data_IF_814128163302
#
_entry.id   IF_814128163302
#
_cell.length_a   1.000
_cell.length_b   1.000
_cell.length_c   1.000
_cell.angle_alpha   90.00
_cell.angle_beta   90.00
_cell.angle_gamma   90.00
#
_symmetry.space_group_name_H-M   'P 1'
#
loop_
_entity.id
_entity.type
_entity.pdbx_description
1 polymer ?
#
# COMPACT_ATOMS: atom_id res chain seq x y z
N UNK A 1 -23.52 -48.22 -25.30
CA UNK A 1 -24.11 -46.98 -25.90
C UNK A 1 -24.40 -45.61 -25.42
N UNK A 2 -24.82 -45.24 -23.54
CA UNK A 2 -24.85 -44.38 -22.67
C UNK A 2 -23.48 -43.57 -22.61
N UNK A 3 -22.20 -44.87 -22.21
CA UNK A 3 -20.99 -44.39 -22.64
C UNK A 3 -20.08 -43.85 -23.79
N UNK A 4 -20.71 -44.10 -24.59
CA UNK A 4 -20.20 -43.73 -25.93
C UNK A 4 -20.71 -42.47 -26.38
N UNK A 5 -22.09 -41.80 -25.81
CA UNK A 5 -22.43 -40.55 -26.20
C UNK A 5 -22.24 -39.71 -24.98
N UNK A 6 -21.83 -39.88 -24.05
CA UNK A 6 -21.26 -39.06 -22.90
C UNK A 6 -19.64 -38.71 -23.29
N UNK A 7 -18.86 -39.90 -23.83
CA UNK A 7 -17.10 -39.71 -24.25
C UNK A 7 -17.25 -38.72 -25.35
N UNK A 8 -18.22 -38.82 -26.39
CA UNK A 8 -18.61 -37.91 -27.59
C UNK A 8 -18.85 -36.48 -26.91
N UNK A 9 -19.28 -36.77 -26.07
CA UNK A 9 -19.75 -34.92 -25.57
C UNK A 9 -18.43 -34.61 -24.91
N UNK A 10 -17.63 -35.50 -24.05
CA UNK A 10 -16.34 -34.90 -23.59
C UNK A 10 -15.42 -34.12 -24.33
N UNK A 11 -15.51 -34.79 -25.88
CA UNK A 11 -14.43 -34.57 -26.72
C UNK A 11 -14.88 -33.34 -27.38
N UNK A 12 -16.40 -32.82 -27.85
CA UNK A 12 -16.84 -31.61 -27.81
C UNK A 12 -16.52 -30.60 -27.44
N UNK A 13 -16.55 -31.04 -26.14
CA UNK A 13 -16.40 -29.90 -24.87
C UNK A 13 -14.99 -29.44 -24.96
N UNK A 14 -14.10 -30.71 -24.98
CA UNK A 14 -12.61 -30.18 -25.09
C UNK A 14 -12.15 -29.14 -26.66
N UNK A 15 -12.97 -29.81 -27.60
CA UNK A 15 -12.49 -28.81 -29.00
C UNK A 15 -13.16 -27.34 -28.50
N UNK A 16 -14.18 -27.00 -27.86
CA UNK A 16 -14.76 -25.66 -27.65
C UNK A 16 -14.07 -25.03 -26.44
N UNK A 17 -13.28 -25.83 -25.44
CA UNK A 17 -12.61 -25.21 -24.62
C UNK A 17 -11.02 -24.57 -25.52
N UNK A 18 -10.59 -25.39 -26.11
CA UNK A 18 -9.65 -25.42 -26.83
C UNK A 18 -9.71 -23.82 -28.11
N UNK A 19 -10.73 -23.56 -28.61
CA UNK A 19 -11.23 -22.89 -29.65
C UNK A 19 -11.30 -21.46 -28.63
N UNK A 20 -12.40 -21.50 -27.66
CA UNK A 20 -12.61 -20.45 -26.75
C UNK A 20 -10.78 -19.95 -25.94
N UNK A 21 -9.99 -20.42 -25.75
CA UNK A 21 -8.65 -20.29 -25.34
C UNK A 21 -7.71 -19.40 -26.28
N UNK A 22 -7.54 -20.01 -27.46
CA UNK A 22 -6.88 -19.49 -28.54
C UNK A 22 -7.55 -18.35 -28.81
N UNK A 23 -9.13 -18.18 -29.24
CA UNK A 23 -9.12 -16.55 -29.53
C UNK A 23 -9.47 -15.96 -28.15
N UNK A 24 -9.42 -16.39 -26.75
CA UNK A 24 -8.71 -15.42 -25.81
C UNK A 24 -7.48 -14.72 -25.85
N UNK A 25 -6.60 -15.67 -26.32
CA UNK A 25 -5.32 -15.41 -26.54
C UNK A 25 -4.64 -14.25 -27.55
N UNK A 26 -5.89 -15.12 -28.95
CA UNK A 26 -5.42 -14.15 -30.23
C UNK A 26 -5.89 -12.71 -30.18
N UNK A 27 -7.16 -12.41 -29.16
CA UNK A 27 -7.43 -11.30 -28.80
C UNK A 27 -6.46 -10.39 -28.17
N UNK A 28 -6.16 -10.92 -27.35
CA UNK A 28 -5.23 -10.06 -26.18
C UNK A 28 -4.06 -10.25 -26.83
N UNK A 29 -3.55 -10.64 -27.78
CA UNK A 29 -2.31 -10.32 -28.34
C UNK A 29 -2.11 -9.07 -29.21
N UNK A 30 -3.72 -9.30 -30.50
CA UNK A 30 -4.32 -8.02 -30.82
C UNK A 30 -4.44 -6.91 -29.89
N UNK A 31 -4.62 -6.82 -28.59
CA UNK A 31 -4.62 -5.41 -28.38
C UNK A 31 -3.76 -5.04 -27.60
N UNK A 32 -2.52 -6.22 -27.29
CA UNK A 32 -0.91 -5.36 -27.10
C UNK A 32 -0.47 -5.08 -28.26
N UNK A 33 -0.83 -5.48 -29.31
CA UNK A 33 -0.38 -4.69 -30.34
C UNK A 33 -0.92 -3.40 -30.78
N UNK A 34 -2.30 -3.23 -30.59
CA UNK A 34 -3.22 -1.76 -31.11
C UNK A 34 -2.70 -0.85 -30.00
N UNK A 35 -2.35 -0.86 -28.60
CA UNK A 35 -2.41 -0.38 -27.48
C UNK A 35 -0.72 0.32 -27.12
N UNK A 36 0.22 -0.31 -27.93
CA UNK A 36 1.81 -0.11 -28.05
C UNK A 36 2.38 0.29 -26.58
N UNK A 37 1.93 -0.05 -25.79
CA UNK A 37 2.33 0.47 -24.50
C UNK A 37 3.73 -0.53 -23.54
N UNK A 38 4.83 0.75 -23.11
CA UNK A 38 5.90 0.41 -22.21
C UNK A 38 5.74 -1.05 -21.40
N UNK A 39 4.62 -1.87 -20.89
CA UNK A 39 4.13 -2.49 -19.58
C UNK A 39 3.58 -3.75 -20.50
N UNK A 40 4.06 -4.93 -21.76
CA UNK A 40 3.32 -5.74 -21.89
C UNK A 40 3.81 -7.04 -20.78
N UNK A 41 4.33 -6.70 -19.70
CA UNK A 41 4.34 -7.94 -18.69
C UNK A 41 3.49 -7.50 -17.60
N UNK A 42 3.36 -6.74 -17.73
CA UNK A 42 1.75 -6.37 -16.53
C UNK A 42 0.81 -6.95 -16.99
N UNK A 43 0.43 -6.26 -18.18
CA UNK A 43 -0.57 -6.56 -18.85
C UNK A 43 -0.76 -8.15 -19.19
N UNK A 44 -0.21 -8.58 -19.69
CA UNK A 44 0.22 -10.36 -20.20
C UNK A 44 -0.16 -10.92 -18.52
N UNK A 45 0.47 -10.65 -17.30
CA UNK A 45 0.10 -11.13 -16.17
C UNK A 45 -1.50 -10.94 -15.60
N UNK A 46 -1.68 -10.03 -16.36
CA UNK A 46 -3.38 -9.47 -15.97
C UNK A 46 -4.61 -10.65 -16.94
N UNK A 47 -4.21 -10.36 -18.03
CA UNK A 47 -4.38 -11.77 -18.78
C UNK A 47 -4.76 -13.02 -18.21
N UNK A 48 -3.61 -13.60 -17.66
CA UNK A 48 -3.04 -14.95 -17.56
C UNK A 48 -4.10 -15.12 -16.42
N UNK A 49 -4.11 -13.94 -14.98
CA UNK A 49 -5.38 -14.13 -14.17
C UNK A 49 -6.77 -14.11 -14.24
N UNK A 50 -7.41 -13.40 -15.55
CA UNK A 50 -8.63 -13.53 -16.15
C UNK A 50 -8.81 -14.66 -16.96
N UNK A 51 -7.77 -15.31 -17.82
CA UNK A 51 -7.86 -16.45 -18.43
C UNK A 51 -8.19 -17.62 -17.34
N UNK A 52 -6.96 -17.51 -16.12
CA UNK A 52 -7.07 -18.63 -15.07
C UNK A 52 -9.00 -18.54 -14.26
N UNK A 53 -8.97 -17.29 -14.26
CA UNK A 53 -10.26 -16.94 -13.80
C UNK A 53 -11.32 -17.79 -14.08
N UNK A 54 -11.59 -17.64 -15.59
CA UNK A 54 -12.79 -17.77 -16.21
C UNK A 54 -12.42 -19.21 -16.34
N UNK A 55 -11.66 -19.68 -16.32
CA UNK A 55 -11.30 -21.33 -16.78
C UNK A 55 -12.05 -22.21 -15.16
N UNK A 56 -11.40 -21.78 -14.18
CA UNK A 56 -12.33 -21.57 -13.02
C UNK A 56 -13.55 -21.57 -12.76
N UNK A 57 -13.97 -20.46 -13.14
CA UNK A 57 -15.86 -20.47 -12.93
C UNK A 57 -16.26 -21.82 -14.01
N UNK A 58 -15.84 -21.24 -14.90
CA UNK A 58 -16.04 -22.15 -16.19
C UNK A 58 -16.60 -23.82 -15.71
N UNK A 59 -15.40 -24.68 -15.27
CA UNK A 59 -15.06 -25.84 -14.51
C UNK A 59 -16.35 -25.20 -13.35
N UNK A 60 -16.83 -25.26 -12.87
CA UNK A 60 -17.77 -25.15 -11.38
C UNK A 60 -18.46 -24.85 -11.92
N UNK A 61 -19.11 -24.49 -12.89
CA UNK A 61 -20.32 -24.45 -13.34
C UNK A 61 -20.40 -25.34 -14.39
N UNK A 62 -19.85 -25.73 -15.26
CA UNK A 62 -19.85 -27.15 -16.43
C UNK A 62 -19.68 -28.32 -16.06
N UNK A 63 -19.23 -28.54 -15.31
CA UNK A 63 -18.58 -29.91 -14.92
C UNK A 63 -19.45 -30.62 -14.30
N UNK A 64 -20.48 -30.24 -13.37
CA UNK A 64 -21.63 -31.06 -13.10
C UNK A 64 -22.50 -31.72 -14.66
N UNK A 65 -22.28 -31.14 -15.54
CA UNK A 65 -22.65 -31.66 -17.02
C UNK A 65 -22.23 -32.73 -17.51
N UNK A 66 -20.93 -32.91 -16.81
CA UNK A 66 -19.82 -33.88 -17.36
C UNK A 66 -19.48 -34.60 -16.73
N UNK A 67 -19.10 -34.84 -15.59
CA UNK A 67 -18.30 -35.44 -14.93
C UNK A 67 -19.15 -36.29 -13.73
N UNK A 68 -18.61 -37.76 -14.03
CA UNK A 68 -19.60 -39.34 -13.03
C UNK A 68 -19.31 -38.79 -11.62
N UNK A 69 -18.32 -37.99 -11.18
CA UNK A 69 -18.26 -38.18 -9.56
C UNK A 69 -18.28 -36.84 -9.56
N UNK A 70 -19.19 -35.86 -8.97
CA UNK A 70 -19.14 -34.46 -8.44
C UNK A 70 -17.99 -34.39 -7.21
N UNK A 71 -17.94 -32.82 -7.38
CA UNK A 71 -16.43 -32.51 -6.31
C UNK A 71 -17.42 -32.19 -5.14
N UNK A 72 -17.25 -33.21 -4.22
CA UNK A 72 -17.98 -33.03 -2.36
C UNK A 72 -16.91 -32.25 -1.97
N UNK A 73 -17.41 -30.94 -1.75
CA UNK A 73 -16.25 -29.78 -1.48
C UNK A 73 -16.82 -30.43 0.59
N UNK A 74 -15.80 -30.64 1.25
CA UNK A 74 -16.23 -30.97 2.61
C UNK A 74 -15.80 -29.41 3.17
N UNK A 75 -16.95 -28.89 3.35
CA UNK A 75 -17.31 -28.08 4.08
C UNK A 75 -16.48 -27.22 5.11
N UNK A 76 -16.06 -28.20 6.42
CA UNK A 76 -15.20 -28.07 6.73
C UNK A 76 -13.74 -27.92 7.10
N UNK A 77 -13.26 -28.38 6.01
CA UNK A 77 -12.01 -28.39 5.43
C UNK A 77 -11.92 -27.01 4.68
N UNK A 78 -12.83 -26.75 3.85
CA UNK A 78 -13.18 -25.22 3.17
C UNK A 78 -12.87 -24.05 4.20
N UNK A 79 -13.62 -24.08 5.20
CA UNK A 79 -13.55 -23.06 5.93
C UNK A 79 -12.17 -22.85 6.55
N UNK A 80 -11.64 -24.25 7.31
CA UNK A 80 -10.40 -23.98 7.53
C UNK A 80 -9.21 -23.24 6.80
N UNK A 81 -9.18 -23.86 5.40
CA UNK A 81 -8.51 -23.35 4.59
C UNK A 81 -8.46 -21.67 4.42
N UNK A 82 -9.84 -21.11 4.26
CA UNK A 82 -10.36 -19.79 4.27
C UNK A 82 -9.76 -19.04 5.31
N UNK A 83 -9.98 -19.72 6.66
CA UNK A 83 -10.12 -19.00 8.03
C UNK A 83 -8.08 -19.01 7.75
N UNK A 84 -7.30 -20.00 7.35
CA UNK A 84 -5.69 -19.67 7.82
C UNK A 84 -5.10 -19.16 6.26
N UNK A 85 -6.11 -18.71 5.15
CA UNK A 85 -5.61 -17.42 4.20
C UNK A 85 -5.93 -16.01 4.92
N UNK A 86 -7.10 -16.20 5.40
CA UNK A 86 -7.46 -14.64 5.76
C UNK A 86 -6.61 -14.29 7.38
N UNK A 87 -6.51 -15.29 8.10
CA UNK A 87 -5.03 -14.82 9.19
C UNK A 87 -3.54 -14.32 8.30
N UNK A 88 -3.60 -15.15 7.70
CA UNK A 88 -2.27 -14.80 6.64
C UNK A 88 -2.29 -13.57 6.51
N UNK A 89 -3.12 -13.56 5.26
CA UNK A 89 -3.66 -12.12 4.49
C UNK A 89 -3.89 -11.15 5.75
N UNK A 90 -4.44 -11.02 6.47
CA UNK A 90 -4.30 -9.72 7.94
C UNK A 90 -3.18 -9.83 8.20
N UNK A 91 -2.33 -10.59 8.80
CA UNK A 91 -1.01 -10.33 9.11
C UNK A 91 0.14 -9.90 8.64
N UNK A 92 -0.04 -10.31 7.15
CA UNK A 92 0.30 -9.46 5.96
C UNK A 92 -0.05 -8.00 5.82
N UNK A 93 -1.41 -7.72 5.96
CA UNK A 93 -1.79 -6.44 6.02
C UNK A 93 -1.28 -5.66 6.95
N UNK A 94 -1.52 -6.11 8.42
CA UNK A 94 -1.00 -5.74 9.77
C UNK A 94 0.45 -5.58 9.78
N UNK A 95 1.35 -6.04 8.76
CA UNK A 95 2.86 -5.86 8.75
C UNK A 95 3.36 -5.07 7.83
N UNK A 96 2.73 -4.52 6.78
CA UNK A 96 2.50 -3.51 5.90
C UNK A 96 2.80 -2.24 6.54
N UNK A 97 3.75 -1.03 6.69
CA UNK A 97 3.98 0.09 7.23
C UNK A 97 2.84 0.69 6.30
N UNK A 98 2.13 0.90 6.22
CA UNK A 98 1.09 2.02 5.58
C UNK A 98 1.47 3.24 5.92
N UNK A 99 2.43 4.24 5.02
CA UNK A 99 3.03 4.98 4.92
C UNK A 99 2.40 6.36 4.06
N UNK A 100 0.66 6.61 5.05
CA UNK A 100 0.28 7.52 4.59
C UNK A 100 0.06 9.27 4.66
N UNK A 101 0.83 9.27 5.57
CA UNK A 101 1.98 11.00 5.71
C UNK A 101 3.07 10.73 5.14
N UNK A 102 3.31 9.97 5.00
CA UNK A 102 4.74 10.28 4.21
C UNK A 102 4.89 10.54 2.94
N UNK A 103 4.54 10.23 1.90
CA UNK A 103 4.21 11.16 0.84
C UNK A 103 4.20 12.56 0.49
N UNK A 104 3.37 13.15 1.60
CA UNK A 104 3.43 14.43 1.73
C UNK A 104 4.57 15.31 2.75
N UNK A 105 5.00 14.49 3.29
CA UNK A 105 6.46 14.75 4.55
C UNK A 105 7.34 14.63 3.05
N UNK A 106 7.51 13.70 2.47
CA UNK A 106 8.68 13.72 1.45
C UNK A 106 8.40 14.92 -0.03
N UNK A 107 7.13 15.13 0.24
CA UNK A 107 6.92 16.08 -0.90
C UNK A 107 7.51 17.67 -0.96
N UNK A 108 7.24 18.07 0.83
CA UNK A 108 7.45 19.04 1.12
C UNK A 108 9.06 19.55 1.33
N UNK A 109 9.57 20.69 0.82
CA UNK A 109 11.05 20.83 0.88
C UNK A 109 11.32 21.22 2.06
N UNK A 110 12.43 20.94 2.32
CA UNK A 110 13.21 21.42 3.78
C UNK A 110 13.22 23.52 3.89
N UNK A 111 12.33 23.41 4.72
CA UNK A 111 11.92 24.95 5.25
C UNK A 111 13.80 25.56 5.46
N UNK A 112 14.55 24.46 6.25
CA UNK A 112 15.48 25.24 7.03
C UNK A 112 17.19 25.05 6.20
N UNK A 113 17.02 26.01 5.32
CA UNK A 113 18.25 26.46 4.67
C UNK A 113 19.04 27.41 5.40
N UNK A 114 19.16 27.96 6.58
CA UNK A 114 20.36 28.16 7.76
C UNK A 114 21.55 27.53 7.98
N UNK A 115 22.20 27.03 7.87
CA UNK A 115 23.32 26.70 8.48
C UNK A 115 23.70 27.43 10.12
N UNK A 116 23.12 26.88 10.67
CA UNK A 116 22.97 27.95 12.34
C UNK A 116 24.29 26.85 12.61
N UNK A 117 25.37 27.50 13.67
CA UNK A 117 26.35 26.67 14.24
C UNK A 117 26.06 25.74 15.34
N UNK A 118 26.05 24.48 15.48
CA UNK A 118 25.27 23.70 16.58
C UNK A 118 27.15 23.07 17.11
N UNK A 119 27.48 23.25 18.07
CA UNK A 119 28.83 23.01 19.17
C UNK A 119 28.28 22.21 20.46
N UNK A 120 29.33 21.12 20.34
CA UNK A 120 28.81 20.19 21.94
C UNK A 120 30.27 20.62 22.88
N UNK A 121 29.43 20.89 24.24
CA UNK A 121 30.63 21.16 25.05
C UNK A 121 30.91 19.49 25.72
N UNK A 122 31.79 18.83 25.60
CA UNK A 122 32.20 17.41 26.42
C UNK A 122 32.02 17.20 27.65
N UNK A 123 32.92 18.05 28.10
CA UNK A 123 32.50 17.96 29.82
C UNK A 123 31.28 18.69 30.27
N UNK A 124 30.98 19.41 29.91
CA UNK A 124 29.32 19.91 30.53
C UNK A 124 28.39 19.52 29.92
N UNK A 125 28.27 18.45 28.52
CA UNK A 125 26.51 18.28 28.06
C UNK A 125 26.20 19.32 27.11
N UNK A 126 26.83 20.39 27.13
CA UNK A 126 26.00 21.81 26.57
C UNK A 126 26.25 21.67 25.66
N UNK A 127 24.71 21.59 24.71
CA UNK A 127 24.95 21.97 23.09
C UNK A 127 24.44 23.29 23.30
N UNK A 128 25.11 24.02 22.25
CA UNK A 128 25.22 26.07 22.29
C UNK A 128 24.50 26.09 20.53
N UNK A 129 23.32 26.45 20.18
CA UNK A 129 23.31 27.11 18.88
C UNK A 129 23.35 28.83 18.65
N UNK A 130 24.14 28.84 17.82
CA UNK A 130 24.50 30.08 17.30
C UNK A 130 24.11 30.43 15.96
N UNK A 131 23.05 31.62 15.70
CA UNK A 131 22.43 32.60 14.74
C UNK A 131 23.41 33.29 14.51
N UNK A 132 24.77 32.64 13.05
CA UNK A 132 25.52 34.40 13.01
C UNK A 132 24.83 35.63 12.03
N UNK A 133 23.86 35.22 11.78
CA UNK A 133 23.08 36.27 11.78
C UNK A 133 22.93 37.60 12.38
N UNK A 134 22.47 38.60 11.91
CA UNK A 134 22.75 39.78 13.19
C UNK A 134 21.40 40.37 13.62
N UNK A 135 20.30 39.26 13.68
CA UNK A 135 19.20 38.96 14.17
C UNK A 135 18.93 38.68 14.95
N UNK A 136 17.53 38.97 16.13
CA UNK A 136 17.29 37.82 17.04
C UNK A 136 17.12 36.51 16.94
N UNK A 137 17.37 35.39 17.80
CA UNK A 137 17.01 34.18 17.75
C UNK A 137 15.78 33.43 17.56
N UNK A 138 15.12 33.41 17.12
CA UNK A 138 13.34 33.00 17.52
C UNK A 138 13.81 31.70 17.62
N UNK A 139 12.60 31.36 18.39
CA UNK A 139 12.17 29.91 18.95
C UNK A 139 10.50 29.93 18.81
N UNK A 140 10.65 28.80 17.88
CA UNK A 140 8.94 28.63 17.52
C UNK A 140 8.85 26.98 18.90
N UNK A 141 7.81 27.18 18.97
CA UNK A 141 7.66 26.12 20.53
C UNK A 141 6.08 25.80 19.75
N UNK A 142 5.93 24.34 19.62
CA UNK A 142 4.90 23.64 19.15
C UNK A 142 4.66 22.34 19.90
N UNK A 143 3.26 22.41 20.67
CA UNK A 143 2.55 21.43 20.90
C UNK A 143 1.70 20.39 20.65
N UNK A 144 1.41 19.53 21.18
CA UNK A 144 0.03 18.35 21.31
C UNK A 144 -0.35 18.17 19.99
N UNK A 145 0.62 18.12 18.81
CA UNK A 145 0.54 17.75 16.92
C UNK A 145 -0.36 16.93 16.98
N UNK A 146 -0.63 15.99 17.97
CA UNK A 146 -1.40 14.67 18.27
C UNK A 146 -1.66 14.37 16.78
N UNK A 147 -0.60 13.84 15.81
CA UNK A 147 -0.46 13.09 14.57
C UNK A 147 -0.88 11.51 14.65
N UNK A 148 -1.77 11.16 14.37
CA UNK A 148 -2.29 10.05 14.24
C UNK A 148 -2.04 8.61 14.26
N UNK A 149 -1.05 8.90 12.53
CA UNK A 149 -1.03 7.97 11.75
C UNK A 149 -1.95 6.62 11.19
N UNK A 150 -3.05 6.90 11.10
CA UNK A 150 -4.10 5.75 10.88
C UNK A 150 -4.73 6.83 9.45
N UNK A 151 -5.62 5.27 9.04
CA UNK A 151 -6.82 5.77 7.93
C UNK A 151 -8.13 6.88 8.17
N UNK A 152 -8.16 6.63 9.55
CA UNK A 152 -8.90 7.37 10.20
C UNK A 152 -8.57 8.74 10.76
N UNK A 153 -7.18 8.65 11.22
CA UNK A 153 -6.96 10.32 11.07
C UNK A 153 -5.99 10.73 10.10
N UNK A 154 -6.15 10.09 9.07
CA UNK A 154 -5.03 10.62 7.68
C UNK A 154 -5.60 12.24 7.67
N UNK A 155 -7.30 12.29 7.51
CA UNK A 155 -7.47 13.87 7.18
C UNK A 155 -7.01 14.99 8.21
N UNK A 156 -7.10 14.16 9.73
CA UNK A 156 -6.34 15.48 10.62
C UNK A 156 -5.31 15.48 10.43
N UNK A 157 -4.52 14.39 10.31
CA UNK A 157 -2.87 14.68 10.10
C UNK A 157 -2.20 15.19 9.17
N UNK A 158 -3.09 15.45 7.88
CA UNK A 158 -2.64 16.15 6.77
C UNK A 158 -3.12 17.54 7.22
N UNK A 159 -4.17 18.19 7.59
CA UNK A 159 -4.30 19.41 8.07
C UNK A 159 -3.26 20.01 9.26
N UNK A 160 -3.34 19.12 10.15
CA UNK A 160 -1.75 19.60 11.43
C UNK A 160 -0.36 19.37 10.61
N UNK A 161 -0.08 18.65 9.62
CA UNK A 161 1.40 19.06 9.21
C UNK A 161 1.59 20.09 7.88
N UNK A 162 -0.11 20.39 7.47
CA UNK A 162 0.26 21.48 6.60
C UNK A 162 0.15 22.81 7.34
N UNK A 163 -0.62 22.82 8.61
CA UNK A 163 -0.30 24.15 9.34
C UNK A 163 0.85 24.12 10.05
N UNK A 164 1.37 23.51 10.72
CA UNK A 164 2.73 23.14 11.31
C UNK A 164 3.88 23.60 9.52
N UNK A 165 3.51 23.25 8.92
CA UNK A 165 4.60 23.90 7.91
C UNK A 165 4.70 24.93 7.19
N UNK A 166 3.72 25.84 6.76
CA UNK A 166 2.88 26.85 6.85
C UNK A 166 3.51 27.80 8.08
N UNK A 167 3.33 27.65 9.22
CA UNK A 167 3.71 28.03 10.32
C UNK A 167 5.09 28.21 10.69
N UNK A 168 5.90 27.24 9.89
CA UNK A 168 7.79 27.62 10.53
C UNK A 168 7.84 28.07 9.06
N UNK A 169 6.94 27.90 7.99
CA UNK A 169 7.28 28.79 6.62
C UNK A 169 7.07 30.28 6.67
N UNK A 170 6.29 30.58 7.67
CA UNK A 170 5.91 32.00 8.00
C UNK A 170 6.57 32.35 8.98
N UNK A 171 7.08 31.79 10.10
CA UNK A 171 7.97 32.40 10.83
C UNK A 171 9.27 32.38 10.75
N UNK A 172 10.00 31.51 10.08
CA UNK A 172 11.52 31.25 9.95
C UNK A 172 12.40 31.28 11.33
N UNK A 173 11.56 30.09 12.40
CA UNK A 173 12.18 29.90 13.24
C UNK A 173 13.81 29.68 13.16
N UNK A 174 14.65 30.09 14.31
CA UNK A 174 16.17 29.03 14.33
C UNK A 174 15.99 28.16 15.26
N UNK A 175 15.18 27.72 15.44
CA UNK A 175 14.53 26.39 16.68
C UNK A 175 13.48 26.33 16.74
N UNK A 176 13.18 25.00 16.66
CA UNK A 176 11.61 24.90 16.43
C UNK A 176 11.53 23.34 17.35
N UNK A 177 10.95 23.47 19.09
CA UNK A 177 10.63 23.14 20.12
C UNK A 177 9.28 22.20 20.23
N UNK A 178 9.74 21.07 19.66
CA UNK A 178 7.85 20.18 19.78
C UNK A 178 7.96 19.86 21.31
N UNK A 179 7.07 20.35 21.93
CA UNK A 179 6.72 19.07 23.38
C UNK A 179 5.31 18.62 23.32
N UNK A 180 4.73 18.30 24.63
CA UNK A 180 3.31 17.17 24.71
C UNK A 180 3.29 15.93 23.78
N UNK A 181 2.38 15.87 23.44
CA UNK A 181 1.66 14.62 22.51
C UNK A 181 2.22 15.08 20.78
N UNK A 182 3.18 14.58 20.29
CA UNK A 182 3.29 14.82 19.13
C UNK A 182 2.83 14.04 18.35
N UNK A 183 2.75 12.46 18.99
CA UNK A 183 2.06 11.55 18.11
C UNK A 183 0.87 10.60 19.23
N UNK A 184 -0.16 10.69 18.83
CA UNK A 184 -1.35 9.66 19.49
C UNK A 184 -1.44 8.63 18.70
N UNK A 185 -1.48 7.75 19.83
CA UNK A 185 -1.60 5.98 19.22
C UNK A 185 -3.40 6.03 18.66
N UNK A 186 -4.13 5.77 17.86
CA UNK A 186 -4.76 5.39 17.63
C UNK A 186 -5.12 4.04 16.92
N UNK A 187 -6.09 3.10 17.72
CA UNK A 187 -6.30 1.46 18.03
C UNK A 187 -5.88 1.03 16.44
N UNK A 188 -5.81 1.12 15.23
CA UNK A 188 -4.61 0.96 13.78
C UNK A 188 -3.77 1.92 13.95
N UNK A 189 -3.07 1.67 14.39
CA UNK A 189 -1.64 2.48 14.23
C UNK A 189 -0.51 1.46 13.72
N UNK A 190 -0.48 2.10 12.13
CA UNK A 190 0.77 1.70 11.63
C UNK A 190 2.06 2.42 12.07
N UNK A 191 2.93 1.71 12.82
CA UNK A 191 4.34 2.11 13.40
C UNK A 191 5.30 2.60 12.54
N UNK A 192 6.23 3.84 13.34
CA UNK A 192 7.43 4.34 13.13
C UNK A 192 7.42 5.78 12.18
N UNK A 193 6.40 6.50 12.31
CA UNK A 193 6.72 8.26 12.02
C UNK A 193 7.51 8.68 12.88
N UNK A 194 8.21 8.44 14.02
CA UNK A 194 9.16 8.88 15.12
C UNK A 194 10.51 8.91 14.65
N UNK A 195 11.04 8.11 14.31
CA UNK A 195 12.08 8.06 13.25
C UNK A 195 12.26 9.31 12.19
N UNK A 196 11.65 9.55 11.05
CA UNK A 196 11.44 9.89 9.86
C UNK A 196 11.59 11.60 10.34
N UNK A 197 10.44 12.01 10.71
CA UNK A 197 10.54 13.52 11.05
C UNK A 197 11.47 14.10 11.57
N UNK A 198 12.12 13.55 12.74
CA UNK A 198 13.64 13.98 12.94
C UNK A 198 14.86 14.33 12.03
N UNK A 199 14.91 13.53 11.00
CA UNK A 199 15.35 13.82 9.32
C UNK A 199 14.98 15.28 8.64
N UNK A 200 14.30 15.96 8.65
CA UNK A 200 13.35 17.08 8.02
C UNK A 200 12.79 18.09 8.78
N UNK A 201 12.88 18.06 10.20
CA UNK A 201 13.23 19.14 11.08
C UNK A 201 14.42 19.31 11.50
#
# INVERSE_FOLDING_TARGET
>A
MIQDAKVKKFYQHLKRIIVLSVFYWMIFLLLIIVFQNAYYANVFLIAAVLYAIGILVYNLIYRKKIVYHNLVINKKRAIIYFVIIFIFSGYQFMQRDFWLTQPYINSVPNIYDKANKIEYNEETGVYTITNDNKDDFKILQLTDIHLGGSVFSYRKDMKALKAVYELIDHTDPDFVIVTGDLTFPMGIMIQNLLPLIRNKI
#
